data_IF_369114098193
#
_entry.id   IF_369114098193
#
_cell.length_a   1.000
_cell.length_b   1.000
_cell.length_c   1.000
_cell.angle_alpha   90.00
_cell.angle_beta   90.00
_cell.angle_gamma   90.00
#
_symmetry.space_group_name_H-M   'P 1'
#
loop_
_entity.id
_entity.type
_entity.pdbx_description
1 polymer ?
#
# COMPACT_ATOMS: atom_id res chain seq x y z
N UNK A 1 -16.01 43.02 -42.57
CA UNK A 1 -14.75 42.86 -42.05
C UNK A 1 -15.21 42.35 -40.83
N UNK A 2 -15.79 41.27 -39.65
CA UNK A 2 -16.15 41.04 -38.80
C UNK A 2 -16.08 39.52 -38.09
N UNK A 3 -15.42 38.97 -38.77
CA UNK A 3 -15.53 37.47 -38.62
C UNK A 3 -13.94 37.13 -37.34
N UNK A 4 -14.13 36.19 -36.70
CA UNK A 4 -13.32 35.66 -35.49
C UNK A 4 -13.39 36.54 -34.31
N UNK A 5 -14.11 36.67 -33.33
CA UNK A 5 -14.03 36.39 -31.94
C UNK A 5 -13.67 35.16 -31.34
N UNK A 6 -12.37 35.17 -31.24
CA UNK A 6 -11.89 34.24 -30.83
C UNK A 6 -12.44 33.17 -29.52
N UNK A 7 -12.73 32.52 -29.63
CA UNK A 7 -12.68 31.12 -28.57
C UNK A 7 -11.48 30.90 -27.99
N UNK A 8 -11.23 31.50 -27.51
CA UNK A 8 -9.51 30.80 -26.65
C UNK A 8 -10.09 30.66 -25.24
N UNK A 9 -11.23 29.49 -25.06
CA UNK A 9 -10.93 28.89 -23.65
C UNK A 9 -9.56 27.34 -23.85
N UNK A 10 -8.54 28.22 -23.44
CA UNK A 10 -7.88 27.40 -23.13
C UNK A 10 -7.89 26.00 -22.52
N UNK A 11 -8.26 24.82 -22.70
CA UNK A 11 -8.14 23.78 -21.86
C UNK A 11 -6.80 23.90 -21.78
N UNK A 12 -6.77 23.98 -19.98
CA UNK A 12 -5.79 23.60 -19.47
C UNK A 12 -6.56 21.69 -18.85
N UNK A 13 -5.92 21.05 -19.95
CA UNK A 13 -5.89 19.32 -19.95
C UNK A 13 -4.65 19.57 -19.04
N UNK A 14 -5.25 19.46 -17.50
CA UNK A 14 -4.26 18.86 -16.34
C UNK A 14 -3.65 17.61 -16.56
N UNK A 15 -2.74 17.06 -17.05
CA UNK A 15 -1.72 16.10 -17.69
C UNK A 15 -1.54 15.71 -16.08
N UNK A 16 -3.04 14.73 -15.42
CA UNK A 16 -2.53 13.68 -14.53
C UNK A 16 -1.55 13.06 -15.35
N UNK A 17 -0.22 13.33 -15.01
CA UNK A 17 1.14 12.23 -14.83
C UNK A 17 0.41 10.82 -14.38
N UNK A 18 -0.48 9.88 -15.22
CA UNK A 18 -0.27 8.41 -15.35
C UNK A 18 1.15 8.48 -14.63
N UNK A 19 1.37 8.36 -13.29
CA UNK A 19 2.41 7.39 -13.00
C UNK A 19 2.49 5.96 -13.36
N UNK A 20 3.59 5.12 -13.66
CA UNK A 20 3.31 4.31 -14.22
C UNK A 20 2.64 3.36 -13.21
N UNK A 21 1.64 2.44 -13.23
CA UNK A 21 1.78 1.41 -12.34
C UNK A 21 2.80 0.59 -11.83
N UNK A 22 3.97 -0.10 -12.94
CA UNK A 22 5.23 -0.55 -12.65
C UNK A 22 6.23 -0.13 -11.70
N UNK A 23 6.18 1.51 -11.67
CA UNK A 23 6.82 1.86 -11.22
C UNK A 23 6.52 2.39 -9.36
N UNK A 24 5.13 1.85 -9.17
CA UNK A 24 4.87 2.10 -7.90
C UNK A 24 5.05 0.50 -7.11
N UNK A 25 5.43 -0.37 -8.14
CA UNK A 25 5.41 -1.85 -7.50
C UNK A 25 7.43 -1.71 -7.02
N UNK A 26 7.88 -0.63 -7.18
CA UNK A 26 9.05 -0.42 -6.53
C UNK A 26 8.96 -0.62 -5.53
N UNK A 27 8.27 0.09 -5.14
CA UNK A 27 7.83 0.20 -2.95
C UNK A 27 7.71 -1.13 -2.59
N UNK A 28 7.13 -2.10 -3.26
CA UNK A 28 6.66 -2.79 -2.63
C UNK A 28 7.95 -4.44 -2.31
N UNK A 29 9.19 -4.12 -3.02
CA UNK A 29 10.33 -4.31 -3.18
C UNK A 29 11.29 -4.98 -1.63
N UNK A 30 11.99 -5.62 -1.07
CA UNK A 30 12.44 -5.72 -0.13
C UNK A 30 13.25 -4.82 0.68
N UNK A 31 14.27 -3.81 -0.64
CA UNK A 31 15.04 -2.65 -0.54
C UNK A 31 14.20 -1.58 0.09
N UNK A 32 13.19 -1.14 -0.68
CA UNK A 32 12.40 -0.15 -0.65
C UNK A 32 11.55 -0.11 1.36
N UNK A 33 11.66 -1.48 1.83
CA UNK A 33 11.16 -1.54 3.24
C UNK A 33 12.14 -0.29 4.04
N UNK A 34 13.59 -0.98 4.17
CA UNK A 34 14.36 -0.64 4.53
C UNK A 34 14.75 1.28 4.05
N UNK A 35 13.92 1.76 3.12
CA UNK A 35 13.99 3.12 3.30
C UNK A 35 13.34 4.29 3.87
N UNK A 36 12.30 3.40 5.17
CA UNK A 36 11.24 4.16 6.33
C UNK A 36 11.79 3.07 7.52
N UNK A 37 12.29 3.74 8.33
CA UNK A 37 13.25 3.19 9.37
C UNK A 37 11.72 2.38 10.29
N UNK A 38 10.42 2.87 10.54
CA UNK A 38 9.74 2.56 10.68
C UNK A 38 9.06 1.20 10.45
N UNK A 39 8.97 1.09 9.11
CA UNK A 39 8.49 0.20 8.56
C UNK A 39 9.32 -1.09 8.57
N UNK A 40 10.46 -0.93 8.42
CA UNK A 40 11.09 -1.67 8.23
C UNK A 40 11.75 -2.51 9.72
N UNK A 41 11.26 -1.81 11.18
CA UNK A 41 11.26 -2.41 12.25
C UNK A 41 9.85 -3.30 12.59
N UNK A 42 8.87 -2.87 11.89
CA UNK A 42 7.73 -3.18 11.86
C UNK A 42 7.49 -5.04 10.99
N UNK A 43 8.79 -4.60 9.70
CA UNK A 43 8.20 -5.93 9.49
C UNK A 43 9.91 -6.88 10.15
N UNK A 44 10.45 -6.57 10.11
CA UNK A 44 11.22 -7.35 11.18
C UNK A 44 10.79 -7.80 12.28
N UNK A 45 9.83 -6.80 13.29
CA UNK A 45 9.24 -7.56 14.28
C UNK A 45 8.44 -9.03 13.43
N UNK A 46 7.48 -8.73 12.16
CA UNK A 46 6.80 -9.57 11.81
C UNK A 46 7.99 -10.62 11.37
N UNK A 47 8.59 -10.70 10.76
CA UNK A 47 9.51 -11.17 10.51
C UNK A 47 10.07 -12.46 11.07
N UNK A 48 10.32 -12.23 12.62
CA UNK A 48 11.30 -12.99 13.73
C UNK A 48 9.50 -13.48 14.20
N UNK A 49 8.28 -13.26 14.11
CA UNK A 49 7.52 -13.66 14.84
C UNK A 49 7.63 -15.10 14.96
N UNK A 50 7.54 -15.90 15.79
CA UNK A 50 7.42 -17.40 15.62
C UNK A 50 5.90 -18.02 15.04
N UNK A 51 5.10 -16.69 15.09
CA UNK A 51 3.65 -17.52 14.70
C UNK A 51 3.57 -17.67 12.78
N UNK A 52 4.37 -17.09 12.15
CA UNK A 52 4.26 -16.89 10.96
C UNK A 52 5.75 -17.82 10.44
N UNK A 53 5.98 -18.54 11.11
CA UNK A 53 7.38 -19.22 10.37
C UNK A 53 6.91 -20.45 10.12
N UNK A 54 5.67 -20.77 10.69
CA UNK A 54 4.65 -22.43 9.76
C UNK A 54 3.95 -21.65 8.43
N UNK A 55 4.38 -20.35 8.18
CA UNK A 55 3.72 -19.64 6.97
C UNK A 55 4.81 -19.94 5.54
N UNK A 56 6.20 -20.08 6.33
CA UNK A 56 7.11 -20.46 5.07
C UNK A 56 7.22 -21.78 4.13
N UNK A 57 6.27 -22.95 5.03
CA UNK A 57 5.97 -23.93 4.22
C UNK A 57 5.16 -24.09 3.01
N UNK A 58 3.99 -23.03 3.06
CA UNK A 58 3.69 -22.61 2.01
C UNK A 58 3.71 -21.87 0.73
N UNK A 59 2.92 -22.52 -0.59
CA UNK A 59 3.67 -21.85 -1.78
C UNK A 59 3.86 -20.63 -1.53
N UNK A 60 4.66 -19.82 -2.23
CA UNK A 60 4.94 -18.35 -2.23
C UNK A 60 4.72 -17.73 -3.49
N UNK A 61 4.08 -18.45 -4.76
CA UNK A 61 3.37 -17.58 -5.63
C UNK A 61 1.90 -16.53 -4.89
N UNK A 62 2.42 -15.89 -5.75
CA UNK A 62 1.70 -14.39 -4.79
C UNK A 62 0.27 -14.70 -5.59
N UNK A 63 0.24 -15.45 -6.90
CA UNK A 63 -0.78 -15.52 -7.75
C UNK A 63 -1.87 -16.40 -6.97
N UNK A 64 -0.92 -17.63 -6.04
CA UNK A 64 -1.85 -18.27 -5.01
C UNK A 64 -2.64 -17.76 -3.57
N UNK A 65 -2.18 -16.85 -3.43
CA UNK A 65 -1.94 -16.12 -1.85
C UNK A 65 -2.19 -17.05 -1.00
N UNK A 66 -1.56 -18.47 -0.79
CA UNK A 66 -1.62 -18.97 0.34
C UNK A 66 -0.90 -18.88 1.41
N UNK A 67 0.82 -18.07 0.81
CA UNK A 67 1.56 -17.51 2.09
C UNK A 67 0.59 -15.87 3.03
N UNK A 68 0.09 -15.17 2.43
CA UNK A 68 -0.59 -14.44 2.78
C UNK A 68 -1.81 -14.03 3.46
N UNK A 69 -2.85 -15.54 3.02
CA UNK A 69 -3.85 -16.07 4.14
C UNK A 69 -3.75 -16.61 4.93
N UNK A 70 -2.09 -17.74 4.59
CA UNK A 70 -1.69 -18.20 6.01
C UNK A 70 -1.37 -16.89 7.10
N UNK A 71 -0.57 -15.99 6.82
CA UNK A 71 -0.51 -14.57 7.32
C UNK A 71 -1.51 -14.57 8.20
N UNK A 72 -2.44 -13.85 7.16
CA UNK A 72 -3.98 -13.09 7.85
C UNK A 72 -4.64 -14.21 9.02
N UNK A 73 -4.96 -16.11 8.38
CA UNK A 73 -5.27 -16.51 9.72
C UNK A 73 -4.58 -16.87 11.26
N UNK A 74 -3.28 -16.55 10.93
CA UNK A 74 -2.56 -16.71 12.21
C UNK A 74 -2.70 -15.31 13.07
N UNK A 75 -2.76 -14.13 12.45
CA UNK A 75 -2.76 -12.84 12.43
C UNK A 75 -4.51 -12.73 13.14
N UNK A 76 -5.22 -13.43 12.76
CA UNK A 76 -7.10 -13.20 13.12
C UNK A 76 -7.45 -12.25 12.55
N UNK A 77 -6.98 -12.00 11.37
CA UNK A 77 -7.57 -11.14 9.85
C UNK A 77 -8.15 -11.82 9.02
N UNK A 78 -8.05 -13.27 8.78
CA UNK A 78 -9.13 -13.95 7.78
C UNK A 78 -9.98 -14.48 8.43
N UNK A 79 -10.97 -14.60 8.08
CA UNK A 79 -12.34 -15.41 8.15
C UNK A 79 -12.42 -16.68 7.92
N UNK A 80 -13.10 -17.53 8.31
CA UNK A 80 -13.45 -19.10 8.35
C UNK A 80 -13.63 -19.03 6.65
N UNK A 81 -13.82 -18.32 5.94
CA UNK A 81 -14.24 -18.54 5.07
C UNK A 81 -13.19 -18.18 3.77
N UNK A 82 -12.25 -17.92 4.20
CA UNK A 82 -10.54 -17.31 3.92
C UNK A 82 -10.70 -16.21 3.16
N UNK A 83 -12.13 -14.95 3.48
CA UNK A 83 -12.07 -14.07 2.99
C UNK A 83 -11.34 -12.72 4.16
N UNK A 84 -11.06 -11.82 4.01
CA UNK A 84 -10.60 -10.54 4.64
C UNK A 84 -11.32 -10.18 5.55
N UNK A 85 -11.07 -9.97 7.12
CA UNK A 85 -11.42 -9.56 8.04
C UNK A 85 -11.07 -8.01 7.96
N UNK A 86 -11.15 -6.97 7.74
CA UNK A 86 -11.42 -5.82 7.07
C UNK A 86 -11.14 -5.03 8.65
N UNK A 87 -12.09 -5.50 9.91
CA UNK A 87 -12.35 -5.04 10.98
C UNK A 87 -11.53 -5.41 11.73
N UNK A 88 -11.25 -6.36 11.53
CA UNK A 88 -9.61 -6.88 12.76
C UNK A 88 -8.43 -6.05 12.15
N UNK A 89 -8.25 -6.23 10.95
CA UNK A 89 -7.10 -5.13 10.29
C UNK A 89 -7.20 -3.98 10.61
N UNK A 90 -8.16 -3.42 10.78
CA UNK A 90 -8.48 -2.17 11.39
C UNK A 90 -8.04 -1.73 13.36
N UNK A 91 -8.81 -2.94 14.00
CA UNK A 91 -8.26 -3.00 15.16
C UNK A 91 -6.87 -3.05 15.29
N UNK A 92 -6.31 -3.86 14.45
CA UNK A 92 -4.51 -4.19 14.71
C UNK A 92 -3.96 -2.69 14.22
N UNK A 93 -4.50 -2.30 13.03
CA UNK A 93 -3.40 -0.83 12.67
C UNK A 93 -3.97 0.12 13.47
N UNK A 94 -4.95 0.56 13.98
CA UNK A 94 -5.18 1.43 15.55
C UNK A 94 -4.22 1.08 16.62
N UNK A 95 -4.02 0.06 17.21
CA UNK A 95 -2.74 -0.57 18.04
C UNK A 95 -1.84 -0.23 17.58
N UNK A 96 -0.99 -0.78 16.35
CA UNK A 96 -0.16 -0.30 15.86
C UNK A 96 0.33 1.16 15.84
N UNK A 97 -0.62 1.87 15.35
CA UNK A 97 -0.34 3.62 14.20
C UNK A 97 -1.41 4.50 15.04
N UNK A 98 -2.73 4.19 15.80
CA UNK A 98 -3.10 4.92 16.42
C UNK A 98 -2.48 6.67 16.97
N UNK A 99 -1.59 6.27 17.54
CA UNK A 99 -0.94 7.87 17.74
C UNK A 99 -0.80 8.33 16.45
N UNK A 100 -0.83 8.12 15.39
CA UNK A 100 -0.43 9.00 13.91
C UNK A 100 -1.99 8.95 13.10
N UNK A 101 -2.53 10.17 13.30
CA UNK A 101 -3.94 10.78 12.84
C UNK A 101 -4.00 10.39 11.82
N UNK A 102 -2.87 11.05 11.45
CA UNK A 102 -2.92 11.39 9.95
C UNK A 102 -3.06 10.10 8.63
N UNK A 103 -1.93 8.98 9.49
CA UNK A 103 -2.20 7.80 8.68
C UNK A 103 -3.46 7.00 9.04
N UNK A 104 -3.89 7.13 10.38
CA UNK A 104 -5.40 5.91 10.49
C UNK A 104 -6.31 6.97 9.67
N UNK A 105 -6.36 8.18 9.27
CA UNK A 105 -7.50 8.82 8.24
C UNK A 105 -7.43 7.96 7.01
N UNK A 106 -6.20 7.85 6.62
CA UNK A 106 -5.83 7.57 4.82
C UNK A 106 -6.30 6.20 5.11
N UNK A 107 -5.60 5.47 6.17
CA UNK A 107 -5.86 3.78 6.22
C UNK A 107 -7.48 3.56 5.66
N UNK A 108 -8.28 4.58 6.80
CA UNK A 108 -9.44 3.96 7.22
C UNK A 108 -10.39 4.71 5.57
N UNK A 109 -10.23 5.74 4.96
CA UNK A 109 -10.75 6.09 3.69
C UNK A 109 -9.99 5.05 2.71
N UNK A 110 -8.61 5.05 2.89
CA UNK A 110 -8.23 4.60 1.16
C UNK A 110 -8.05 3.05 1.29
N UNK A 111 -8.06 2.30 2.38
CA UNK A 111 -7.86 0.66 2.57
C UNK A 111 -9.16 0.23 3.08
N UNK A 112 -9.94 0.59 4.22
CA UNK A 112 -10.55 0.14 4.49
C UNK A 112 -12.14 0.28 4.18
N UNK A 113 -12.50 1.49 3.84
CA UNK A 113 -13.76 1.63 3.43
C UNK A 113 -13.56 1.83 1.82
N UNK A 114 -12.35 1.87 1.01
CA UNK A 114 -12.48 1.82 -0.42
C UNK A 114 -12.21 0.63 -1.62
N UNK A 115 -12.30 0.42 -2.28
CA UNK A 115 -12.30 -1.11 -3.06
C UNK A 115 -10.73 -1.11 -3.37
N UNK A 116 -10.58 -2.49 -3.07
CA UNK A 116 -8.90 -2.76 -3.04
C UNK A 116 -8.62 -2.86 -4.29
N UNK A 117 -9.39 -2.66 -5.69
CA UNK A 117 -8.91 -3.25 -7.04
C UNK A 117 -7.95 -2.03 -7.37
N UNK A 118 -7.87 -1.02 -6.74
CA UNK A 118 -6.79 0.16 -7.20
C UNK A 118 -5.87 0.04 -7.10
N UNK A 119 -5.48 -1.01 -6.19
CA UNK A 119 -4.23 -1.47 -5.21
C UNK A 119 -3.41 -2.82 -5.92
N UNK A 120 -4.07 -3.47 -7.12
CA UNK A 120 -3.31 -4.05 -7.72
C UNK A 120 -4.36 -4.74 -8.47
N UNK A 121 -3.80 -6.00 -9.55
CA UNK A 121 -4.84 -6.38 -10.70
C UNK A 121 -5.84 -7.13 -10.88
N UNK A 122 -7.07 -7.40 -11.11
CA UNK A 122 -8.50 -7.99 -10.24
C UNK A 122 -7.76 -9.76 -9.97
N UNK A 123 -6.49 -10.11 -10.29
CA UNK A 123 -6.27 -11.71 -10.29
C UNK A 123 -5.57 -11.62 -9.02
N UNK A 124 -4.63 -10.44 -8.30
CA UNK A 124 -4.61 -10.54 -7.14
C UNK A 124 -5.54 -10.82 -6.27
N UNK A 125 -5.70 -11.43 -5.33
CA UNK A 125 -5.92 -11.66 -3.91
C UNK A 125 -6.05 -10.34 -2.77
N UNK A 126 -7.34 -10.27 -2.37
CA UNK A 126 -7.47 -9.09 -1.41
C UNK A 126 -6.58 -9.10 0.04
N UNK A 127 -5.97 -10.25 0.22
CA UNK A 127 -5.13 -9.93 1.33
C UNK A 127 -3.81 -9.25 0.62
N UNK A 128 -3.51 -9.26 -0.81
CA UNK A 128 -2.08 -8.68 -1.43
C UNK A 128 -2.60 -7.55 -1.73
N UNK A 129 -3.51 -7.16 -2.15
CA UNK A 129 -4.08 -5.44 -2.61
C UNK A 129 -4.40 -4.85 -0.98
N UNK A 130 -4.86 -5.45 -0.12
CA UNK A 130 -4.98 -4.94 1.31
C UNK A 130 -3.40 -4.43 1.75
N UNK A 131 -2.78 -5.64 1.76
CA UNK A 131 -1.13 -5.32 2.08
C UNK A 131 -0.33 -3.93 1.73
N UNK A 132 -0.96 -4.22 -0.09
CA UNK A 132 -0.21 -3.04 -0.86
C UNK A 132 -1.60 -1.42 -0.45
N UNK A 133 -2.55 -1.25 -0.15
CA UNK A 133 -2.61 -0.72 0.58
C UNK A 133 -2.07 -0.06 1.64
N UNK A 134 -1.93 -0.47 2.55
CA UNK A 134 -1.20 -0.64 3.83
C UNK A 134 -0.32 0.05 3.40
N UNK A 135 0.78 -0.58 2.57
CA UNK A 135 2.14 -0.32 2.64
C UNK A 135 2.10 1.15 2.11
N UNK A 136 1.78 1.54 1.10
CA UNK A 136 1.31 2.67 0.71
C UNK A 136 1.53 3.76 1.26
N UNK A 137 0.31 3.91 1.70
CA UNK A 137 -0.28 4.67 3.12
C UNK A 137 1.23 4.83 4.15
N UNK A 138 1.97 3.93 4.85
CA UNK A 138 2.78 3.64 5.62
C UNK A 138 3.74 4.37 4.61
N UNK A 139 4.30 4.39 3.76
CA UNK A 139 5.26 5.21 2.84
C UNK A 139 4.80 6.33 2.88
N UNK A 140 4.03 6.98 2.95
CA UNK A 140 3.30 8.17 2.80
C UNK A 140 3.35 9.05 3.86
N UNK A 141 3.03 8.24 4.83
CA UNK A 141 3.13 8.89 6.26
C UNK A 141 4.98 8.64 7.24
N UNK A 142 5.56 8.19 6.24
CA UNK A 142 7.09 8.11 6.95
C UNK A 142 7.52 9.22 7.73
N UNK A 143 7.50 8.96 8.82
CA UNK A 143 8.03 9.71 9.30
C UNK A 143 9.88 9.82 9.51
N UNK A 144 10.69 9.48 9.55
CA UNK A 144 11.89 8.58 9.60
C UNK A 144 12.19 7.95 8.18
N UNK A 145 13.39 8.68 7.30
CA UNK A 145 13.42 8.26 6.50
C UNK A 145 14.99 7.99 6.14
N UNK A 146 15.83 6.87 5.40
CA UNK A 146 16.85 6.84 5.34
C UNK A 146 17.71 7.80 4.49
N UNK A 147 18.30 8.38 4.45
CA UNK A 147 19.08 9.79 4.13
C UNK A 147 20.12 9.11 3.06
N UNK A 148 19.89 8.26 1.73
CA UNK A 148 20.59 8.11 0.78
C UNK A 148 19.90 8.09 -0.80
N UNK A 149 20.68 8.14 -1.64
CA UNK A 149 19.82 8.83 -3.06
C UNK A 149 18.86 7.57 -3.66
N UNK A 150 19.02 6.04 -3.12
CA UNK A 150 17.92 5.35 -3.40
C UNK A 150 16.97 5.33 -2.44
N UNK A 151 17.11 6.06 -1.23
CA UNK A 151 15.51 6.34 -0.72
C UNK A 151 15.00 7.01 -1.17
N UNK A 152 16.01 8.34 -1.52
CA UNK A 152 14.98 9.24 -1.84
C UNK A 152 14.24 9.48 -2.86
N UNK A 153 14.88 8.22 -4.19
CA UNK A 153 13.81 7.59 -5.50
C UNK A 153 12.61 7.03 -4.56
N UNK A 154 12.67 6.77 -3.61
CA UNK A 154 11.47 5.77 -3.27
C UNK A 154 10.32 6.44 -2.62
N UNK A 155 11.06 7.60 -1.98
CA UNK A 155 10.23 8.64 -1.51
C UNK A 155 9.41 9.55 -2.17
N UNK A 156 9.93 9.99 -3.04
CA UNK A 156 8.79 10.81 -4.42
C UNK A 156 8.43 9.84 -4.43
N UNK A 157 8.70 8.29 -4.96
CA UNK A 157 7.14 7.60 -5.56
C UNK A 157 6.50 7.13 -4.46
N UNK A 158 6.81 7.45 -3.44
CA UNK A 158 5.50 6.89 -2.42
C UNK A 158 4.60 8.11 -2.35
N UNK A 159 5.38 9.04 -2.71
CA UNK A 159 4.48 10.39 -2.26
C UNK A 159 3.29 10.79 -3.91
N UNK A 160 3.99 9.95 -4.75
CA UNK A 160 3.26 10.26 -6.23
C UNK A 160 1.72 8.80 -6.03
N UNK A 161 2.85 7.97 -6.49
CA UNK A 161 1.82 6.21 -5.59
C UNK A 161 0.66 6.70 -4.56
N UNK A 162 0.96 7.53 -4.04
CA UNK A 162 -0.36 7.92 -2.99
C UNK A 162 -1.46 8.70 -3.34
N UNK A 163 -1.29 9.77 -4.26
CA UNK A 163 -1.96 10.42 -5.48
C UNK A 163 -2.73 9.69 -6.25
N UNK A 164 -1.93 8.78 -7.35
CA UNK A 164 -2.17 8.32 -8.14
C UNK A 164 -2.49 6.18 -8.26
N UNK A 165 -3.98 6.59 -8.22
CA UNK A 165 -4.16 4.99 -7.65
C UNK A 165 -3.71 4.43 -9.12
N UNK A 166 -4.25 3.10 -8.73
CA UNK A 166 -4.28 1.91 -10.28
C UNK A 166 -4.72 1.85 -10.89
#
# INVERSE_FOLDING_TARGET
>A
MYRLLILSIVLFSSALADVDQKECEKLFDPPAVRCCKKIAELEDAFMKSADIKECNQVNMDPALCEFDLCVAKKRGFATDDNKLDKTKIEVLMTKDFGAEADLMKDLKSECFNDNLGKYGPPELCDFIKIKNCLKIQMFKHCPDWEMNDACNEIKGLAQECGRTMF
#
